data_IF_129528538799
#
_entry.id   IF_129528538799
#
_cell.length_a   1.000
_cell.length_b   1.000
_cell.length_c   1.000
_cell.angle_alpha   90.00
_cell.angle_beta   90.00
_cell.angle_gamma   90.00
#
_symmetry.space_group_name_H-M   'P 1'
#
loop_
_entity.id
_entity.type
_entity.pdbx_description
1 polymer ?
#
# COMPACT_ATOMS: atom_id res chain seq x y z
N UNK A 1 -20.89 3.16 -1.08
CA UNK A 1 -19.94 3.46 -2.13
C UNK A 1 -18.52 2.96 -2.45
N UNK A 2 -17.77 1.74 -1.82
CA UNK A 2 -15.83 1.63 -2.08
C UNK A 2 -15.65 1.35 -3.42
N UNK A 3 -14.72 2.69 -3.59
CA UNK A 3 -14.31 2.85 -5.07
C UNK A 3 -12.96 1.97 -4.65
N UNK A 4 -12.35 0.94 -5.29
CA UNK A 4 -11.25 0.23 -5.73
C UNK A 4 -10.08 1.05 -6.20
N UNK A 5 -9.28 1.69 -6.24
CA UNK A 5 -8.78 2.09 -7.28
C UNK A 5 -6.99 1.72 -7.51
N UNK A 6 -7.21 1.46 -8.78
CA UNK A 6 -5.87 -0.04 -9.29
C UNK A 6 -5.13 0.99 -10.34
N UNK A 7 -4.23 1.14 -9.97
CA UNK A 7 -3.28 2.51 -10.66
C UNK A 7 -2.35 1.80 -12.30
N UNK A 8 -3.27 2.09 -13.11
CA UNK A 8 -2.65 2.35 -14.70
C UNK A 8 -1.85 3.25 -15.11
N UNK A 9 -0.60 3.20 -15.40
CA UNK A 9 0.03 4.49 -15.69
C UNK A 9 0.38 4.66 -17.05
N UNK A 10 -0.90 5.29 -17.30
CA UNK A 10 -0.13 6.09 -19.29
C UNK A 10 0.34 7.30 -19.01
N UNK A 11 1.49 7.80 -19.93
CA UNK A 11 2.59 8.96 -20.05
C UNK A 11 1.91 9.43 -20.80
N UNK A 12 1.03 10.79 -20.74
CA UNK A 12 1.06 11.58 -21.84
C UNK A 12 0.44 13.17 -21.22
N UNK A 13 1.49 14.20 -22.59
CA UNK A 13 2.31 15.17 -21.73
C UNK A 13 0.94 16.73 -21.34
N UNK A 14 1.33 17.60 -20.48
CA UNK A 14 1.13 18.96 -20.92
C UNK A 14 -0.58 19.42 -20.70
N UNK A 15 -1.03 20.31 -19.29
CA UNK A 15 -0.89 21.96 -19.13
C UNK A 15 -1.76 22.53 -18.45
N UNK A 16 -1.60 23.36 -18.24
CA UNK A 16 -2.23 24.63 -16.96
C UNK A 16 -2.18 23.77 -15.58
N UNK A 17 -1.02 24.89 -14.67
CA UNK A 17 -1.09 24.84 -13.24
C UNK A 17 -2.53 25.91 -12.71
N UNK A 18 -3.75 25.00 -12.29
CA UNK A 18 -4.51 25.54 -11.66
C UNK A 18 -3.98 25.04 -10.08
N UNK A 19 -4.30 26.34 -9.42
CA UNK A 19 -3.51 27.25 -8.34
C UNK A 19 -4.07 25.40 -7.01
N UNK A 20 -2.59 24.87 -6.75
CA UNK A 20 -2.77 24.08 -5.72
C UNK A 20 -3.98 24.10 -4.60
N UNK A 21 -4.79 23.54 -4.37
CA UNK A 21 -5.05 24.17 -3.06
C UNK A 21 -4.26 23.56 -2.00
N UNK A 22 -3.80 24.65 -1.51
CA UNK A 22 -3.00 24.70 -0.57
C UNK A 22 -3.17 23.83 1.02
N UNK A 23 -3.36 22.84 0.70
CA UNK A 23 -3.30 21.31 1.51
C UNK A 23 -2.28 21.64 2.43
N UNK A 24 -2.03 22.23 3.61
CA UNK A 24 -1.35 22.81 4.80
C UNK A 24 -0.01 21.65 4.78
N UNK A 25 0.92 22.82 4.87
CA UNK A 25 2.28 22.30 5.06
C UNK A 25 2.64 21.10 5.75
N UNK A 26 1.89 20.05 6.32
CA UNK A 26 1.95 18.37 6.83
C UNK A 26 1.00 17.71 6.08
N UNK A 27 1.44 17.78 5.07
CA UNK A 27 0.88 16.32 4.20
C UNK A 27 1.33 15.41 3.90
N UNK A 28 2.68 15.32 5.08
CA UNK A 28 3.35 13.96 5.24
C UNK A 28 2.62 13.35 5.91
N UNK A 29 2.47 11.86 5.38
CA UNK A 29 1.68 10.60 6.45
C UNK A 29 3.24 10.15 6.53
N UNK A 30 3.39 9.77 7.61
CA UNK A 30 4.51 8.99 8.41
C UNK A 30 3.72 7.94 9.12
N UNK A 31 4.29 6.59 9.51
CA UNK A 31 3.55 5.49 9.59
C UNK A 31 4.95 4.88 10.37
N UNK A 32 5.29 4.64 11.15
CA UNK A 32 6.57 3.87 12.07
C UNK A 32 5.50 2.84 12.29
N UNK A 33 4.30 2.51 12.59
CA UNK A 33 3.87 0.91 13.26
C UNK A 33 4.28 1.06 14.32
N UNK A 34 4.28 1.71 15.39
CA UNK A 34 5.19 1.47 16.93
C UNK A 34 3.59 0.32 17.77
N UNK A 35 2.66 0.97 17.66
CA UNK A 35 1.80 0.15 18.78
C UNK A 35 0.36 -0.30 17.20
N UNK A 36 0.48 -0.23 16.71
CA UNK A 36 -0.93 -0.70 15.24
C UNK A 36 -0.54 -0.34 14.10
N UNK A 37 -1.34 -0.92 13.71
CA UNK A 37 -1.43 -0.69 11.65
C UNK A 37 -1.66 0.19 11.18
N UNK A 38 -2.15 1.17 12.20
CA UNK A 38 -2.21 2.86 11.36
C UNK A 38 -3.18 3.23 10.14
N UNK A 39 -4.20 2.19 10.80
CA UNK A 39 -5.24 2.06 9.55
C UNK A 39 -4.83 1.36 7.86
N UNK A 40 -3.63 0.97 8.19
CA UNK A 40 -3.11 -0.31 6.73
C UNK A 40 -4.07 -1.17 6.82
N UNK A 41 -4.65 -1.91 5.68
CA UNK A 41 -4.77 -3.40 5.57
C UNK A 41 -4.29 -3.83 4.44
N UNK A 42 -4.10 -5.27 4.40
CA UNK A 42 -2.98 -6.20 3.40
C UNK A 42 -4.46 -6.87 2.59
N UNK A 43 -4.57 -6.74 1.11
CA UNK A 43 -5.14 -7.53 0.49
C UNK A 43 -4.44 -8.20 -0.94
N UNK A 44 -5.18 -9.33 -1.51
CA UNK A 44 -4.65 -9.65 -2.53
C UNK A 44 -5.35 -9.89 -3.65
N UNK A 45 -5.00 -9.91 -4.78
CA UNK A 45 -5.57 -10.31 -5.72
C UNK A 45 -4.41 -11.02 -7.02
N UNK A 46 -4.88 -11.65 -8.14
CA UNK A 46 -4.62 -11.95 -9.52
C UNK A 46 -4.80 -13.74 -9.07
N UNK A 47 -5.46 -14.23 -7.86
CA UNK A 47 -5.54 -15.56 -7.48
C UNK A 47 -6.55 -16.13 -7.93
N UNK A 48 -6.21 -17.29 -8.57
CA UNK A 48 -7.36 -18.59 -9.04
C UNK A 48 -8.68 -18.19 -8.27
N UNK A 49 -9.74 -18.07 -9.40
CA UNK A 49 -11.50 -18.09 -8.59
C UNK A 49 -11.47 -19.34 -7.33
N UNK A 50 -10.62 -20.39 -7.71
CA UNK A 50 -10.60 -21.14 -6.43
C UNK A 50 -9.82 -21.37 -5.72
N UNK A 51 -9.21 -20.77 -5.75
CA UNK A 51 -7.79 -20.54 -4.56
C UNK A 51 -7.98 -21.13 -3.47
N UNK A 52 -6.96 -22.02 -2.84
CA UNK A 52 -6.60 -22.02 -1.46
C UNK A 52 -5.98 -21.62 -0.08
N UNK A 53 -6.36 -20.67 0.65
CA UNK A 53 -5.16 -19.63 1.38
C UNK A 53 -4.23 -20.58 1.71
N UNK A 54 -4.15 -21.64 2.62
CA UNK A 54 -3.32 -22.36 2.97
C UNK A 54 -1.77 -22.72 1.94
N UNK A 55 -2.48 -22.82 0.70
CA UNK A 55 -1.40 -23.32 -0.41
C UNK A 55 -0.81 -22.08 -1.17
N UNK A 56 -1.36 -20.94 -0.91
CA UNK A 56 -0.84 -19.60 -0.99
C UNK A 56 0.04 -18.60 0.03
N UNK A 57 0.17 -19.78 1.19
CA UNK A 57 0.67 -19.25 2.31
C UNK A 57 0.38 -17.40 2.77
N UNK A 58 -1.12 -17.18 2.48
CA UNK A 58 -1.41 -16.03 2.40
C UNK A 58 -1.08 -15.38 3.92
N UNK A 59 -0.53 -14.42 4.37
CA UNK A 59 -0.76 -14.02 5.67
C UNK A 59 -0.08 -12.34 5.82
N UNK A 60 -0.57 -11.63 6.40
CA UNK A 60 -0.59 -10.09 6.52
C UNK A 60 -1.26 -9.46 7.84
N UNK A 61 -0.23 -8.23 8.54
CA UNK A 61 -0.93 -7.63 10.05
C UNK A 61 -0.04 -6.98 10.38
N UNK A 62 0.13 -6.48 11.35
CA UNK A 62 0.77 -5.58 12.12
C UNK A 62 1.22 -6.77 13.30
N UNK A 63 2.55 -6.47 13.38
CA UNK A 63 3.42 -7.95 14.19
C UNK A 63 5.15 -7.13 14.59
N UNK A 64 6.02 -7.69 15.23
CA UNK A 64 7.17 -7.42 15.43
C UNK A 64 8.10 -7.60 14.04
N UNK A 65 9.02 -7.21 14.23
CA UNK A 65 9.76 -7.26 12.51
C UNK A 65 10.98 -8.71 13.17
N UNK A 66 11.24 -9.07 11.98
CA UNK A 66 12.06 -9.85 12.13
C UNK A 66 13.45 -9.90 13.29
N UNK A 67 14.05 -10.77 13.88
CA UNK A 67 14.75 -10.84 14.79
C UNK A 67 15.45 -10.12 15.15
N UNK A 68 16.73 -10.07 13.69
CA UNK A 68 17.47 -9.24 13.53
C UNK A 68 17.29 -7.11 13.46
N UNK A 69 16.22 -7.19 13.64
CA UNK A 69 15.40 -5.87 13.82
C UNK A 69 14.83 -5.58 14.72
N UNK A 70 14.79 -3.96 15.56
CA UNK A 70 13.93 -4.23 16.81
C UNK A 70 12.95 -3.23 16.23
N UNK A 71 11.54 -3.70 16.69
CA UNK A 71 10.32 -2.53 16.27
C UNK A 71 9.14 -3.83 15.86
N UNK A 72 8.61 -2.61 15.85
CA UNK A 72 7.20 -3.44 14.81
C UNK A 72 7.21 -3.28 13.40
N UNK A 73 5.89 -3.54 12.31
CA UNK A 73 5.74 -3.71 11.18
C UNK A 73 4.36 -4.25 10.54
N UNK A 74 4.00 -3.39 10.14
CA UNK A 74 3.30 -4.25 8.42
C UNK A 74 3.65 -5.38 7.53
N UNK A 75 3.57 -6.61 7.84
CA UNK A 75 3.90 -7.48 7.29
C UNK A 75 2.79 -7.96 6.45
N UNK A 76 3.25 -8.68 5.05
CA UNK A 76 2.54 -8.88 4.27
C UNK A 76 3.34 -10.54 3.57
N UNK A 77 2.80 -10.92 3.34
CA UNK A 77 2.84 -12.97 2.68
C UNK A 77 2.64 -13.30 1.49
N UNK A 78 3.10 -14.07 1.05
CA UNK A 78 2.23 -15.37 -0.21
C UNK A 78 3.13 -16.20 -0.92
N UNK A 79 3.29 -16.99 -1.47
CA UNK A 79 3.86 -18.06 -1.48
C UNK A 79 3.12 -18.26 -3.04
N UNK A 80 3.97 -17.88 -4.22
CA UNK A 80 3.90 -17.67 -5.76
C UNK A 80 4.10 -19.73 -5.96
N UNK A 81 2.98 -20.39 -6.40
CA UNK A 81 3.37 -21.59 -6.79
C UNK A 81 3.30 -21.86 -8.17
N UNK A 82 2.43 -20.98 -9.14
CA UNK A 82 2.42 -21.12 -10.52
C UNK A 82 2.54 -20.01 -11.92
N UNK A 83 1.50 -19.34 -11.56
CA UNK A 83 0.84 -18.44 -12.41
C UNK A 83 1.38 -16.88 -12.19
N UNK A 84 0.62 -16.44 -11.19
CA UNK A 84 0.89 -14.56 -10.64
C UNK A 84 -0.02 -14.57 -9.30
N UNK A 85 0.38 -13.84 -8.87
CA UNK A 85 0.01 -13.24 -7.10
C UNK A 85 0.53 -11.80 -6.84
N UNK A 86 -0.36 -11.13 -6.85
CA UNK A 86 -0.76 -9.78 -6.13
C UNK A 86 -0.41 -9.58 -4.54
N UNK A 87 0.16 -9.10 -4.50
CA UNK A 87 0.30 -7.98 -2.66
C UNK A 87 0.63 -6.89 -2.70
N UNK A 88 -0.61 -6.53 -1.91
CA UNK A 88 -0.96 -4.78 -1.53
C UNK A 88 -1.22 -4.62 -0.16
N UNK A 89 -0.57 -3.11 0.19
CA UNK A 89 -0.86 -2.58 1.23
C UNK A 89 -1.96 -1.28 0.93
N UNK A 90 -2.96 -1.02 1.41
CA UNK A 90 -3.85 0.30 0.96
C UNK A 90 -4.72 0.70 2.52
N UNK A 91 -4.68 1.85 2.79
CA UNK A 91 -5.39 2.86 3.51
C UNK A 91 -5.94 3.88 2.67
N UNK A 92 -7.15 4.40 3.36
CA UNK A 92 -7.92 5.28 3.16
C UNK A 92 -7.41 6.82 3.55
N UNK A 93 -7.59 7.19 2.66
CA UNK A 93 -7.20 9.00 2.43
C UNK A 93 -8.68 9.50 2.24
N UNK A 94 -8.76 10.40 3.53
CA UNK A 94 -10.24 11.37 3.58
C UNK A 94 -9.74 12.39 2.76
N UNK A 95 -10.78 13.70 2.54
CA UNK A 95 -10.41 15.41 2.78
C UNK A 95 -9.78 15.54 1.12
N UNK A 96 -9.81 14.22 0.42
CA UNK A 96 -9.70 15.00 -1.19
C UNK A 96 -10.71 15.58 -1.44
N UNK A 97 -10.02 16.78 -2.67
CA UNK A 97 -11.24 17.46 -3.15
C UNK A 97 -11.62 16.76 -4.46
N UNK A 98 -13.07 17.08 -4.96
CA UNK A 98 -13.33 16.52 -6.39
C UNK A 98 -12.22 17.31 -7.59
N UNK A 99 -11.90 16.31 -8.49
CA UNK A 99 -11.37 16.98 -10.31
C UNK A 99 -9.91 17.89 -9.25
N UNK A 100 -9.26 17.16 -8.22
CA UNK A 100 -8.48 17.87 -7.73
C UNK A 100 -6.94 17.13 -7.88
N UNK A 101 -6.01 16.87 -8.61
CA UNK A 101 -4.36 15.95 -9.34
C UNK A 101 -3.64 16.49 -7.85
N UNK A 102 -3.03 15.32 -6.76
CA UNK A 102 -2.26 15.08 -6.26
C UNK A 102 -1.13 14.64 -6.20
N UNK A 103 0.18 14.99 -6.86
CA UNK A 103 1.27 14.36 -6.61
C UNK A 103 1.31 13.81 -5.63
N UNK A 104 2.10 12.70 -5.82
CA UNK A 104 2.47 11.62 -4.38
C UNK A 104 3.88 11.22 -4.48
N UNK A 105 5.13 11.24 -3.25
CA UNK A 105 5.45 10.47 -3.46
C UNK A 105 5.62 9.97 -2.74
N UNK A 106 6.27 8.27 -2.76
CA UNK A 106 6.22 7.33 -1.33
C UNK A 106 7.38 6.92 -0.88
N UNK A 107 7.75 6.90 -0.10
CA UNK A 107 9.01 5.85 0.25
C UNK A 107 8.57 5.11 1.23
N UNK A 108 9.10 4.00 1.46
CA UNK A 108 8.67 2.45 1.70
C UNK A 108 10.49 2.19 2.54
N UNK A 109 10.08 1.70 3.84
CA UNK A 109 11.34 0.94 4.12
C UNK A 109 10.89 -0.47 4.41
N UNK A 110 11.81 -1.31 3.18
CA UNK A 110 11.32 -2.58 3.54
C UNK A 110 12.60 -3.82 4.33
N UNK A 111 11.86 -4.27 5.46
CA UNK A 111 12.66 -5.51 5.98
C UNK A 111 12.81 -6.66 5.24
N UNK A 112 13.50 -7.05 4.26
CA UNK A 112 13.50 -8.16 3.67
C UNK A 112 15.20 -8.44 3.92
N UNK A 113 15.10 -10.31 3.72
CA UNK A 113 16.68 -10.49 3.40
C UNK A 113 17.06 -10.92 1.79
N UNK A 114 16.38 -10.52 1.17
CA UNK A 114 15.97 -10.79 -0.10
C UNK A 114 16.13 -9.18 -1.08
N UNK A 115 17.45 -8.55 -1.50
CA UNK A 115 17.56 -7.86 -2.33
C UNK A 115 16.22 -6.99 -3.43
#
# INVERSE_FOLDING_TARGET
MAAVVLLSIASGDSTAFAQTPELATDNAFEFAFENEAEGWTADFADLPADFDQPTYELDSGFRALPESLSGNGFYIQGHKSSDDLFMYLKRQVEGLLPSTTYPMTVEIDLATDVP
#
